data_IF_558188232944
#
_entry.id   IF_558188232944
#
_cell.length_a   1.000
_cell.length_b   1.000
_cell.length_c   1.000
_cell.angle_alpha   90.00
_cell.angle_beta   90.00
_cell.angle_gamma   90.00
#
_symmetry.space_group_name_H-M   'P 1'
#
loop_
_entity.id
_entity.type
_entity.pdbx_description
1 polymer ?
#
# COMPACT_ATOMS: atom_id res chain seq x y z
N UNK A 1 -17.83 10.54 28.14
CA UNK A 1 -17.54 10.56 26.70
C UNK A 1 -16.21 11.10 25.41
N UNK A 2 -15.46 11.59 26.56
CA UNK A 2 -14.13 11.91 25.72
C UNK A 2 -13.30 10.65 26.35
N UNK A 3 -13.37 10.67 27.60
CA UNK A 3 -12.58 9.43 28.40
C UNK A 3 -12.51 7.92 27.48
N UNK A 4 -13.83 7.57 26.70
CA UNK A 4 -13.12 6.49 26.10
C UNK A 4 -12.56 6.94 24.96
N UNK A 5 -12.24 8.25 24.37
CA UNK A 5 -10.88 8.26 23.46
C UNK A 5 -9.68 8.26 23.77
N UNK A 6 -9.81 8.47 25.25
CA UNK A 6 -8.68 8.43 26.01
C UNK A 6 -8.20 7.51 26.33
N UNK A 7 -9.01 6.63 26.56
CA UNK A 7 -8.58 5.20 27.17
C UNK A 7 -8.33 4.39 25.82
N UNK A 8 -8.62 4.56 24.73
CA UNK A 8 -8.41 4.03 23.79
C UNK A 8 -6.97 4.44 22.75
N UNK A 9 -6.83 5.71 23.54
CA UNK A 9 -5.54 6.58 23.47
C UNK A 9 -4.30 5.86 24.03
N UNK A 10 -4.92 5.34 25.35
CA UNK A 10 -4.05 4.69 26.33
C UNK A 10 -3.55 3.18 26.14
N UNK A 11 -4.68 2.49 25.82
CA UNK A 11 -4.50 1.30 25.20
C UNK A 11 -3.75 0.96 23.71
N UNK A 12 -3.81 1.51 22.88
CA UNK A 12 -2.86 2.05 21.51
C UNK A 12 -1.53 2.24 22.15
N UNK A 13 -1.50 2.73 23.04
CA UNK A 13 0.28 2.82 23.57
C UNK A 13 0.84 1.88 23.91
N UNK A 14 0.15 1.24 25.15
CA UNK A 14 0.77 -0.09 25.47
C UNK A 14 0.57 -1.19 24.65
N UNK A 15 -0.10 -1.23 23.59
CA UNK A 15 0.37 -2.17 22.44
C UNK A 15 1.58 -1.85 21.60
N UNK A 16 2.15 -0.74 21.93
CA UNK A 16 3.09 0.27 21.15
C UNK A 16 2.82 0.34 19.81
N UNK A 17 1.57 1.19 19.51
CA UNK A 17 1.67 2.21 18.91
C UNK A 17 2.02 3.51 18.82
N UNK A 18 2.64 4.33 17.76
CA UNK A 18 3.10 5.49 17.95
C UNK A 18 2.30 6.53 17.89
N UNK A 19 1.29 6.22 19.11
CA UNK A 19 -0.23 7.73 19.57
C UNK A 19 0.09 9.12 20.18
N UNK A 20 0.65 9.86 19.45
CA UNK A 20 0.70 11.45 20.11
C UNK A 20 -0.28 12.08 20.66
N UNK A 21 0.00 12.63 21.29
CA UNK A 21 -1.20 13.88 21.93
C UNK A 21 -2.05 14.50 20.75
N UNK A 22 -1.44 14.93 19.93
CA UNK A 22 -2.05 15.49 18.37
C UNK A 22 -3.21 14.59 18.14
N UNK A 23 -2.90 13.35 17.89
CA UNK A 23 -3.67 12.29 17.11
C UNK A 23 -4.71 11.79 18.44
N UNK A 24 -4.83 11.76 19.66
CA UNK A 24 -5.48 12.27 20.47
C UNK A 24 -6.83 13.32 20.41
N UNK A 25 -5.95 14.09 20.37
CA UNK A 25 -7.09 15.60 20.16
C UNK A 25 -7.82 15.49 18.92
N UNK A 26 -7.16 15.35 17.85
CA UNK A 26 -7.86 14.60 16.34
C UNK A 26 -8.98 13.55 16.70
N UNK A 27 -8.97 12.62 17.16
CA UNK A 27 -9.61 11.82 17.54
C UNK A 27 -10.87 12.24 18.43
N UNK A 28 -10.86 13.21 19.30
CA UNK A 28 -11.45 13.25 20.44
C UNK A 28 -12.71 14.25 19.49
N UNK A 29 -12.05 14.93 18.91
CA UNK A 29 -12.49 16.03 17.51
C UNK A 29 -13.61 15.42 16.90
N UNK A 30 -13.29 14.33 16.10
CA UNK A 30 -13.99 13.44 15.68
C UNK A 30 -15.11 12.88 15.97
N UNK A 31 -14.78 11.90 17.30
CA UNK A 31 -15.54 11.39 18.17
C UNK A 31 -16.77 12.16 18.25
N UNK A 32 -16.61 13.68 18.75
CA UNK A 32 -17.52 15.28 19.51
C UNK A 32 -18.22 15.35 18.20
N UNK A 33 -17.99 15.14 16.63
CA UNK A 33 -19.00 15.25 15.58
C UNK A 33 -19.37 13.82 15.28
N UNK A 34 -18.95 12.64 15.15
CA UNK A 34 -19.52 11.32 14.65
C UNK A 34 -20.38 10.55 15.47
N UNK A 35 -20.29 10.99 17.36
CA UNK A 35 -20.56 10.29 18.09
C UNK A 35 -20.69 8.64 17.87
N UNK A 36 -21.58 7.96 18.35
CA UNK A 36 -21.71 6.56 18.38
C UNK A 36 -22.70 5.29 17.36
N UNK A 37 -23.07 6.53 16.61
CA UNK A 37 -23.99 6.00 15.54
C UNK A 37 -24.04 4.78 14.64
N UNK A 38 -22.62 5.39 13.67
CA UNK A 38 -22.22 4.20 13.04
C UNK A 38 -20.69 3.49 12.99
N UNK A 39 -20.82 2.60 14.23
CA UNK A 39 -19.33 2.13 14.16
C UNK A 39 -18.79 1.94 13.62
N UNK A 40 -18.90 1.68 12.17
CA UNK A 40 -18.22 1.49 10.82
C UNK A 40 -17.34 2.33 10.70
N UNK A 41 -18.21 3.06 10.62
CA UNK A 41 -17.47 5.09 10.18
C UNK A 41 -16.82 5.45 10.96
N UNK A 42 -16.55 5.11 12.84
CA UNK A 42 -16.17 5.54 13.75
C UNK A 42 -14.77 4.55 13.68
N UNK A 43 -15.00 3.64 13.52
CA UNK A 43 -13.57 2.93 13.25
C UNK A 43 -12.85 2.87 11.76
N UNK A 44 -13.29 3.41 10.99
CA UNK A 44 -12.60 3.95 9.47
C UNK A 44 -11.89 5.34 9.89
N UNK A 45 -12.78 6.28 10.40
CA UNK A 45 -12.33 7.46 10.96
C UNK A 45 -11.43 7.38 11.93
N UNK A 46 -11.06 6.61 13.08
CA UNK A 46 -10.38 6.52 14.03
C UNK A 46 -9.10 5.93 13.46
N UNK A 47 -8.84 4.87 12.92
CA UNK A 47 -8.34 3.65 11.90
C UNK A 47 -7.10 5.30 11.33
N UNK A 48 -7.91 5.56 10.27
CA UNK A 48 -7.35 7.30 9.62
C UNK A 48 -6.35 7.99 10.60
N UNK A 49 -6.56 8.39 11.79
CA UNK A 49 -6.10 9.26 12.44
C UNK A 49 -4.94 7.92 13.15
N UNK A 50 -4.69 7.45 14.03
CA UNK A 50 -4.19 6.47 14.75
C UNK A 50 -3.24 5.64 13.93
N UNK A 51 -3.24 4.88 12.83
CA UNK A 51 -2.46 3.80 11.88
C UNK A 51 -1.63 4.85 11.03
N UNK A 52 -0.72 4.70 11.30
CA UNK A 52 0.35 5.29 10.35
C UNK A 52 1.23 4.34 9.48
N UNK A 53 0.99 2.95 9.84
CA UNK A 53 1.19 1.50 9.23
C UNK A 53 0.64 0.51 9.13
N UNK A 54 0.58 -0.08 7.73
CA UNK A 54 -0.46 -1.13 7.22
C UNK A 54 -0.64 -2.57 8.26
N UNK A 55 0.97 -2.79 8.91
CA UNK A 55 0.88 -3.46 10.02
C UNK A 55 0.43 -3.50 11.06
N UNK A 56 -0.17 -1.87 11.81
CA UNK A 56 -0.53 -1.85 12.75
C UNK A 56 -2.52 -1.63 12.98
N UNK A 57 -2.83 -2.28 11.68
CA UNK A 57 -3.96 -2.12 11.37
C UNK A 57 -4.65 -3.29 12.15
N UNK A 58 -4.40 -4.72 12.34
CA UNK A 58 -4.75 -5.56 12.97
C UNK A 58 -4.63 -5.61 14.43
N UNK A 59 -3.99 -4.78 15.26
CA UNK A 59 -3.45 -4.50 16.35
C UNK A 59 -4.84 -3.12 16.97
N UNK A 60 -5.00 -2.41 15.70
CA UNK A 60 -6.18 -1.26 15.98
C UNK A 60 -7.46 -1.94 16.38
N UNK A 61 -7.52 -2.55 15.12
CA UNK A 61 -8.93 -3.45 15.54
C UNK A 61 -9.47 -4.29 16.71
N UNK A 62 -8.11 -4.76 16.75
CA UNK A 62 -8.52 -5.47 18.13
C UNK A 62 -8.84 -4.70 19.34
N UNK A 63 -8.09 -3.71 19.38
CA UNK A 63 -8.10 -2.43 20.49
C UNK A 63 -9.50 -1.62 20.34
N UNK A 64 -10.01 -1.47 19.12
CA UNK A 64 -10.93 -0.66 18.64
C UNK A 64 -12.42 -1.97 19.53
N UNK A 65 -12.24 -3.01 18.81
CA UNK A 65 -13.48 -4.09 19.39
C UNK A 65 -13.59 -4.06 20.79
N UNK A 66 -12.53 -3.44 21.47
CA UNK A 66 -12.37 -3.76 23.05
C UNK A 66 -13.21 -2.69 24.02
N UNK A 67 -12.83 -1.21 22.86
CA UNK A 67 -13.28 -0.56 23.97
C UNK A 67 -14.74 0.20 23.71
N UNK A 68 -14.99 -0.04 22.36
CA UNK A 68 -16.11 0.21 21.47
C UNK A 68 -17.31 -1.02 21.78
N UNK A 69 -17.25 -1.70 22.60
CA UNK A 69 -18.04 -3.19 22.96
C UNK A 69 -19.49 -2.40 23.24
N UNK A 70 -20.20 -2.65 21.98
CA UNK A 70 -21.61 -2.52 22.40
C UNK A 70 -22.26 -3.15 23.41
N UNK A 71 -22.58 -3.04 24.38
CA UNK A 71 -23.77 -3.51 25.08
C UNK A 71 -24.96 -3.99 24.53
N UNK A 72 -25.00 -5.19 24.40
CA UNK A 72 -25.69 -6.36 23.76
C UNK A 72 -27.42 -5.70 24.00
N UNK A 73 -27.89 -4.63 23.37
CA UNK A 73 -29.09 -4.38 23.06
C UNK A 73 -29.48 -5.78 22.31
N UNK A 74 -30.20 -6.67 22.64
CA UNK A 74 -31.32 -7.77 22.12
C UNK A 74 -31.82 -7.33 21.00
N UNK A 75 -31.00 -7.20 19.56
CA UNK A 75 -31.38 -6.99 18.42
C UNK A 75 -32.00 -8.31 18.02
N UNK A 76 -33.23 -8.91 18.02
CA UNK A 76 -33.54 -9.74 17.05
C UNK A 76 -32.88 -10.64 16.02
N UNK A 77 -32.99 -11.47 15.91
CA UNK A 77 -32.26 -12.31 14.90
C UNK A 77 -33.64 -12.18 13.84
N UNK A 78 -33.33 -11.39 12.70
CA UNK A 78 -33.89 -11.18 11.65
C UNK A 78 -32.41 -10.98 10.76
N UNK A 79 -32.50 -11.67 9.35
CA UNK A 79 -31.66 -11.39 8.15
C UNK A 79 -30.04 -12.25 8.34
N UNK A 80 -30.42 -13.37 8.99
CA UNK A 80 -29.51 -14.37 8.73
C UNK A 80 -29.66 -15.32 7.69
N UNK A 81 -30.82 -15.26 7.31
CA UNK A 81 -31.78 -16.50 6.28
C UNK A 81 -32.19 -16.06 5.08
N UNK A 82 -31.43 -14.82 4.63
CA UNK A 82 -31.40 -14.72 3.06
C UNK A 82 -29.76 -14.98 2.05
N UNK A 83 -28.86 -15.49 2.50
CA UNK A 83 -27.47 -15.80 2.07
C UNK A 83 -27.56 -17.53 1.92
N UNK A 84 -28.32 -18.35 1.09
CA UNK A 84 -28.16 -19.48 0.63
C UNK A 84 -29.76 -20.29 0.31
N UNK A 85 -29.82 -19.54 -0.43
CA UNK A 85 -30.57 -20.89 -1.83
C UNK A 85 -30.60 -20.64 -3.17
N UNK A 86 -30.38 -20.96 -4.23
CA UNK A 86 -30.37 -20.76 -5.53
C UNK A 86 -29.48 -20.08 -6.51
N UNK A 87 -29.04 -20.63 -7.62
CA UNK A 87 -28.30 -20.87 -8.24
C UNK A 87 -28.27 -21.83 -9.14
N UNK A 88 -29.47 -22.55 -8.87
CA UNK A 88 -29.85 -23.76 -9.72
C UNK A 88 -30.43 -23.38 -11.12
N UNK A 89 -30.04 -23.09 -11.89
CA UNK A 89 -30.67 -22.45 -12.93
C UNK A 89 -29.53 -22.41 -14.39
N UNK A 90 -29.47 -22.97 -15.37
CA UNK A 90 -28.71 -22.16 -16.92
C UNK A 90 -28.27 -20.69 -16.79
N UNK A 91 -27.55 -20.82 -16.68
CA UNK A 91 -26.82 -18.91 -16.91
C UNK A 91 -27.45 -18.13 -18.04
N UNK A 92 -27.65 -17.38 -18.71
CA UNK A 92 -27.93 -16.78 -19.58
C UNK A 92 -27.01 -16.80 -20.60
N UNK A 93 -27.51 -17.12 -21.75
CA UNK A 93 -26.29 -18.01 -22.92
C UNK A 93 -25.94 -16.36 -23.39
N UNK A 94 -24.78 -15.76 -22.99
CA UNK A 94 -24.14 -15.13 -24.00
C UNK A 94 -23.62 -15.26 -25.49
N UNK A 95 -24.82 -14.20 -26.25
CA UNK A 95 -24.39 -14.39 -27.87
C UNK A 95 -22.88 -14.67 -28.01
N UNK A 96 -23.08 -15.90 -28.51
CA UNK A 96 -21.27 -16.41 -29.63
C UNK A 96 -21.29 -15.86 -30.53
N UNK A 97 -20.57 -14.64 -30.38
CA UNK A 97 -20.00 -13.98 -31.95
C UNK A 97 -18.88 -14.51 -32.44
N UNK A 98 -19.28 -16.12 -33.64
CA UNK A 98 -18.58 -16.64 -34.20
C UNK A 98 -17.79 -15.35 -35.20
N UNK A 99 -16.27 -15.22 -34.80
CA UNK A 99 -15.14 -14.57 -36.01
C UNK A 99 -14.64 -15.90 -36.67
N UNK A 100 -14.87 -16.13 -37.81
CA UNK A 100 -14.27 -17.12 -38.46
C UNK A 100 -13.52 -15.65 -39.08
N UNK A 101 -11.99 -16.65 -38.65
CA UNK A 101 -10.43 -16.18 -39.73
C UNK A 101 -9.69 -17.32 -40.24
N UNK A 102 -10.00 -17.22 -41.47
CA UNK A 102 -9.17 -18.30 -42.19
C UNK A 102 -7.72 -18.09 -42.06
N UNK A 103 -7.34 -19.57 -42.22
CA UNK A 103 -5.74 -19.05 -42.96
C UNK A 103 -4.80 -19.74 -41.96
N UNK A 104 -3.63 -20.85 -42.33
CA UNK A 104 -2.81 -21.05 -41.61
C UNK A 104 -1.63 -20.50 -41.58
N UNK A 105 -0.25 -20.50 -40.57
CA UNK A 105 0.64 -21.02 -40.85
C UNK A 105 1.01 -21.94 -38.90
N UNK A 106 2.03 -22.60 -39.36
CA UNK A 106 2.53 -23.66 -38.34
C UNK A 106 3.60 -22.81 -37.27
N UNK A 107 3.35 -23.28 -35.93
CA UNK A 107 4.63 -23.88 -34.92
C UNK A 107 3.61 -24.15 -33.82
N UNK A 108 3.89 -25.48 -33.73
CA UNK A 108 4.06 -25.86 -32.34
C UNK A 108 4.65 -25.21 -30.76
N UNK A 109 3.96 -24.40 -30.71
CA UNK A 109 3.80 -24.34 -29.14
C UNK A 109 2.82 -25.07 -28.11
N UNK A 110 3.21 -26.07 -27.18
CA UNK A 110 2.22 -25.88 -26.03
C UNK A 110 2.17 -24.75 -25.24
N UNK A 111 0.87 -24.24 -26.27
CA UNK A 111 0.35 -22.89 -25.23
C UNK A 111 -0.02 -23.53 -23.83
N UNK A 112 0.38 -23.43 -23.06
CA UNK A 112 -0.66 -23.99 -21.42
C UNK A 112 -1.41 -23.19 -21.46
N UNK A 113 -2.43 -24.08 -21.77
CA UNK A 113 -3.39 -23.07 -20.58
C UNK A 113 -3.30 -22.29 -19.70
N UNK A 114 -3.38 -20.84 -19.75
CA UNK A 114 -3.12 -20.27 -18.65
C UNK A 114 -3.99 -20.35 -17.23
N UNK A 115 -3.85 -21.10 -16.06
CA UNK A 115 -5.31 -21.41 -15.34
C UNK A 115 -4.93 -19.87 -14.23
N UNK A 116 -6.49 -19.57 -14.14
CA UNK A 116 -6.75 -18.41 -13.16
C UNK A 116 -5.69 -18.29 -12.40
N UNK A 117 -5.35 -19.16 -11.46
CA UNK A 117 -4.18 -19.69 -10.39
C UNK A 117 -2.68 -19.12 -10.71
N UNK A 118 -2.31 -19.64 -11.89
CA UNK A 118 -0.81 -18.78 -12.59
C UNK A 118 -1.37 -17.38 -13.06
N UNK A 119 -2.02 -17.32 -13.34
CA UNK A 119 -2.31 -15.96 -13.38
C UNK A 119 -2.51 -14.75 -11.91
N UNK A 120 -2.97 -15.69 -11.10
CA UNK A 120 -3.15 -14.92 -9.73
C UNK A 120 -1.64 -15.16 -9.51
N UNK A 121 -0.89 -15.93 -9.48
CA UNK A 121 0.93 -15.78 -9.11
C UNK A 121 1.49 -14.78 -9.71
N UNK A 122 1.50 -14.52 -11.19
CA UNK A 122 1.77 -13.91 -12.18
C UNK A 122 1.65 -12.04 -11.94
N UNK A 123 0.33 -11.78 -11.17
CA UNK A 123 0.14 -10.35 -11.28
C UNK A 123 0.98 -9.43 -10.11
N UNK A 124 1.52 -10.06 -9.24
CA UNK A 124 2.89 -9.39 -8.08
C UNK A 124 2.31 -8.66 -7.48
N UNK A 125 0.75 -8.69 -7.44
CA UNK A 125 -0.13 -8.19 -6.03
C UNK A 125 -0.34 -8.75 -4.99
N UNK A 126 0.50 -8.62 -3.93
CA UNK A 126 -0.88 -10.23 -3.19
C UNK A 126 -2.08 -9.36 -2.81
N UNK A 127 -2.96 -10.76 -2.42
CA UNK A 127 -4.22 -10.39 -2.36
C UNK A 127 -4.63 -9.81 -1.05
N UNK A 128 -5.42 -8.94 -0.88
CA UNK A 128 -5.78 -7.96 0.33
C UNK A 128 -5.99 -8.92 1.22
N UNK A 129 -6.50 -10.09 1.46
CA UNK A 129 -6.83 -10.72 2.25
C UNK A 129 -5.58 -11.56 3.23
N UNK A 130 -4.55 -11.80 2.53
CA UNK A 130 -2.93 -11.97 3.43
C UNK A 130 -2.42 -10.82 3.79
N UNK A 131 -2.24 -9.66 3.46
CA UNK A 131 -2.04 -8.38 4.33
C UNK A 131 -2.79 -8.34 6.06
N UNK A 132 -3.14 -9.53 6.30
CA UNK A 132 -3.85 -9.07 7.56
C UNK A 132 -2.70 -9.61 8.45
N UNK A 133 -1.70 -10.72 7.94
CA UNK A 133 -0.68 -11.38 8.61
C UNK A 133 0.75 -10.73 8.61
N UNK A 134 0.97 -9.29 8.27
CA UNK A 134 1.58 -8.74 8.19
C UNK A 134 2.72 -8.27 9.61
N UNK A 135 3.32 -9.05 10.17
CA UNK A 135 4.06 -8.90 11.07
C UNK A 135 5.42 -8.00 10.98
N UNK A 136 5.95 -7.06 11.42
CA UNK A 136 7.05 -6.15 11.04
C UNK A 136 8.22 -6.81 10.01
N UNK A 137 8.56 -5.62 9.21
CA UNK A 137 9.74 -5.87 8.58
C UNK A 137 11.05 -6.28 9.46
N UNK A 138 11.39 -6.06 10.63
CA UNK A 138 12.66 -6.49 11.40
C UNK A 138 12.48 -7.75 11.61
N UNK A 139 11.80 -9.17 11.01
CA UNK A 139 12.39 -9.97 11.59
C UNK A 139 13.18 -10.95 10.08
N UNK A 140 12.47 -9.83 8.72
CA UNK A 140 13.08 -10.29 7.39
C UNK A 140 14.40 -9.81 7.42
N UNK A 141 14.82 -8.59 8.14
CA UNK A 141 16.21 -7.80 8.51
C UNK A 141 17.44 -8.78 9.14
N UNK A 142 16.73 -9.62 9.89
CA UNK A 142 17.64 -10.41 10.80
C UNK A 142 17.57 -12.17 9.93
N UNK A 143 16.78 -12.09 8.90
CA UNK A 143 16.68 -14.06 8.66
C UNK A 143 17.84 -13.80 7.30
N UNK A 144 18.40 -14.98 7.03
CA UNK A 144 20.01 -15.36 6.19
C UNK A 144 19.05 -14.53 4.72
N UNK A 145 19.77 -14.14 3.51
CA UNK A 145 19.29 -13.90 2.38
C UNK A 145 18.97 -15.15 2.03
N UNK A 146 19.55 -16.57 2.05
CA UNK A 146 19.89 -17.87 1.38
C UNK A 146 18.13 -18.46 1.62
N UNK A 147 18.20 -18.21 3.13
CA UNK A 147 16.28 -18.58 3.50
C UNK A 147 14.73 -17.73 3.13
N UNK A 148 15.56 -16.86 2.64
CA UNK A 148 14.39 -15.80 1.28
C UNK A 148 13.41 -16.34 0.61
N UNK A 149 12.34 -16.45 1.21
CA UNK A 149 11.10 -16.86 0.12
C UNK A 149 10.95 -15.98 -1.15
N UNK A 150 11.60 -16.64 -2.43
CA UNK A 150 11.04 -15.37 -3.67
C UNK A 150 9.56 -15.28 -3.71
N UNK A 151 8.23 -15.69 -2.93
CA UNK A 151 7.16 -15.51 -3.24
C UNK A 151 6.90 -14.55 -2.18
N UNK A 152 7.78 -14.15 -0.96
CA UNK A 152 6.92 -12.91 0.28
C UNK A 152 6.82 -11.53 -0.17
N UNK A 153 5.61 -11.38 0.21
CA UNK A 153 5.19 -10.05 -0.09
C UNK A 153 6.00 -8.85 0.30
N UNK A 154 6.13 -8.79 1.48
CA UNK A 154 7.42 -8.15 2.54
C UNK A 154 8.80 -7.92 1.57
N UNK A 155 8.97 -8.34 0.89
CA UNK A 155 10.38 -8.25 0.35
C UNK A 155 10.09 -7.86 -0.67
N UNK A 156 8.74 -8.17 -1.68
CA UNK A 156 8.29 -7.54 -2.88
C UNK A 156 8.18 -6.00 -2.60
N UNK A 157 7.56 -5.67 -1.75
CA UNK A 157 7.36 -4.19 -0.91
C UNK A 157 8.59 -3.13 -0.87
N UNK A 158 9.45 -4.37 -0.35
CA UNK A 158 11.40 -3.40 0.18
C UNK A 158 11.84 -3.50 -1.07
N UNK A 159 11.67 -4.54 -2.21
CA UNK A 159 12.36 -4.44 -3.69
C UNK A 159 11.87 -3.42 -4.23
N UNK A 160 10.85 -3.17 -4.17
CA UNK A 160 9.49 -2.08 -5.03
C UNK A 160 10.21 -0.51 -4.63
N UNK A 161 10.11 -0.25 -3.01
CA UNK A 161 10.87 0.88 -2.94
C UNK A 161 12.23 0.80 -2.82
N UNK A 162 13.25 -0.11 -2.81
CA UNK A 162 14.74 0.30 -3.41
C UNK A 162 14.62 0.67 -4.26
N UNK A 163 13.95 -0.12 -5.49
CA UNK A 163 13.64 -0.48 -6.97
C UNK A 163 13.66 1.20 -7.07
N UNK A 164 12.13 1.86 -6.61
CA UNK A 164 11.68 3.62 -7.02
C UNK A 164 13.19 4.22 -6.56
N UNK A 165 13.61 4.11 -5.23
CA UNK A 165 14.69 4.70 -4.86
C UNK A 165 15.99 4.94 -6.26
N UNK A 166 16.29 3.99 -6.15
CA UNK A 166 17.61 3.71 -7.43
C UNK A 166 17.21 4.36 -8.86
N UNK A 167 15.58 3.95 -9.34
CA UNK A 167 15.61 4.80 -10.52
C UNK A 167 15.55 5.84 -10.02
N UNK A 168 14.62 6.44 -9.28
CA UNK A 168 14.69 8.26 -9.12
C UNK A 168 16.36 8.73 -8.88
N UNK A 169 16.92 7.83 -7.99
CA UNK A 169 18.54 8.48 -8.09
C UNK A 169 19.19 8.56 -9.41
N UNK A 170 19.29 7.19 -10.22
CA UNK A 170 19.68 7.41 -11.62
C UNK A 170 19.11 8.28 -12.73
N UNK A 171 17.42 8.37 -12.22
CA UNK A 171 16.69 10.02 -12.95
C UNK A 171 17.18 11.31 -12.99
N UNK A 172 17.60 11.17 -11.61
CA UNK A 172 18.09 12.25 -11.06
C UNK A 172 19.30 13.07 -11.19
N UNK A 173 19.85 11.99 -11.60
CA UNK A 173 21.18 12.29 -12.04
C UNK A 173 21.71 12.25 -13.42
N UNK A 174 20.48 11.72 -13.97
CA UNK A 174 20.41 11.76 -16.01
C UNK A 174 19.86 13.12 -16.28
N UNK A 175 19.33 13.71 -15.62
CA UNK A 175 18.20 15.09 -15.32
C UNK A 175 19.50 16.01 -15.11
N UNK A 176 20.32 15.70 -14.19
CA UNK A 176 21.28 16.30 -13.83
C UNK A 176 22.39 16.93 -14.84
N UNK A 177 22.75 16.02 -15.51
CA UNK A 177 23.63 15.38 -16.59
C UNK A 177 23.25 16.36 -17.43
N UNK A 178 22.09 16.01 -18.46
CA UNK A 178 21.22 16.47 -19.58
C UNK A 178 20.45 18.06 -19.26
N UNK A 179 20.85 19.05 -18.04
CA UNK A 179 21.04 20.54 -17.76
C UNK A 179 21.11 20.93 -18.97
N UNK A 180 20.99 21.95 -20.12
CA UNK A 180 21.62 22.72 -20.78
C UNK A 180 21.92 24.10 -20.45
N UNK A 181 21.42 24.16 -18.92
CA UNK A 181 21.83 25.48 -17.99
C UNK A 181 23.25 25.64 -18.05
N UNK A 182 23.78 26.64 -18.49
CA UNK A 182 25.48 26.68 -17.53
C UNK A 182 25.68 27.39 -16.72
N UNK A 183 26.34 27.01 -15.06
CA UNK A 183 27.24 27.84 -14.13
C UNK A 183 27.76 28.79 -14.50
N UNK A 184 27.37 29.70 -14.95
CA UNK A 184 28.28 30.74 -15.00
C UNK A 184 29.35 31.08 -13.96
N UNK A 185 29.28 31.09 -12.38
CA UNK A 185 30.49 30.90 -11.63
C UNK A 185 31.24 29.92 -11.89
N UNK A 186 30.87 28.62 -12.04
CA UNK A 186 31.57 27.49 -12.08
C UNK A 186 32.91 27.71 -13.52
N UNK A 187 31.93 27.65 -14.41
CA UNK A 187 32.59 28.44 -15.72
C UNK A 187 33.21 29.27 -15.63
N UNK A 188 33.22 30.76 -15.21
CA UNK A 188 34.38 31.69 -15.39
C UNK A 188 35.33 30.63 -14.50
N UNK A 189 35.39 30.67 -13.31
CA UNK A 189 36.10 29.46 -12.18
C UNK A 189 37.00 28.99 -13.38
N UNK A 190 36.31 27.90 -13.79
CA UNK A 190 37.36 26.91 -14.42
C UNK A 190 37.98 27.48 -15.68
N UNK A 191 37.72 28.70 -16.07
CA UNK A 191 38.41 29.67 -17.31
C UNK A 191 39.40 30.39 -16.96
N UNK A 192 39.82 30.62 -15.33
CA UNK A 192 40.28 32.08 -14.89
C UNK A 192 41.75 31.66 -15.46
N UNK A 193 42.50 30.65 -15.69
CA UNK A 193 43.72 30.19 -16.33
C UNK A 193 43.53 30.82 -17.81
N UNK A 194 42.33 31.17 -18.22
CA UNK A 194 42.05 32.02 -19.63
C UNK A 194 42.02 33.39 -19.36
N UNK A 195 42.05 33.70 -18.49
CA UNK A 195 42.05 35.36 -18.02
C UNK A 195 40.05 35.76 -17.67
N UNK A 196 39.26 34.36 -17.46
CA UNK A 196 38.05 34.67 -17.28
C UNK A 196 37.24 34.35 -18.65
N UNK A 197 37.98 34.43 -19.63
CA UNK A 197 37.34 34.28 -20.99
C UNK A 197 36.51 32.75 -20.95
N UNK A 198 34.98 32.13 -21.64
CA UNK A 198 34.27 31.36 -20.74
C UNK A 198 34.66 30.45 -22.42
N UNK A 199 36.13 29.28 -22.38
CA UNK A 199 36.21 28.31 -23.33
C UNK A 199 35.64 27.39 -22.97
N UNK A 200 36.16 26.50 -21.08
CA UNK A 200 35.84 25.82 -20.94
C UNK A 200 34.14 25.80 -20.11
N UNK A 201 32.91 25.67 -20.78
CA UNK A 201 31.85 25.54 -20.23
C UNK A 201 31.56 24.52 -19.26
N UNK A 202 31.28 24.86 -18.04
CA UNK A 202 30.50 24.31 -17.10
C UNK A 202 28.81 23.96 -17.11
N UNK A 203 28.39 22.94 -17.10
CA UNK A 203 26.69 22.92 -17.05
C UNK A 203 26.87 23.05 -15.43
N UNK A 204 25.48 23.93 -15.26
CA UNK A 204 24.72 23.34 -14.01
C UNK A 204 24.42 22.38 -13.43
N UNK A 205 24.81 21.69 -12.11
CA UNK A 205 24.14 20.82 -11.73
C UNK A 205 22.80 21.77 -11.12
N UNK A 206 22.05 21.13 -11.23
CA UNK A 206 20.27 21.11 -10.69
C UNK A 206 20.41 21.22 -9.55
#
# INVERSE_FOLDING_TARGET
MIDKVADLSHQLREVGLPVSVRSTQSAAQIYRGLGEEDRNLLKTALRAIYVKDKYDIPKFNKIFENVFKKEAKKKEVLDAEQRGKAYKGTGPKSNKYIIKKQGNISTKIKKEKIDNEKLKQLSGQPLLDEVQKLERDGELLNKDLTKLNKFDPRMLEICQRLGRKIANKRSRRKIQTSSNRIDIRRTIRANMKYGGVPFELIKAKP
#
